data_IF_733123849831
#
_entry.id   IF_733123849831
#
_cell.length_a   1.000
_cell.length_b   1.000
_cell.length_c   1.000
_cell.angle_alpha   90.00
_cell.angle_beta   90.00
_cell.angle_gamma   90.00
#
_symmetry.space_group_name_H-M   'P 1'
#
loop_
_entity.id
_entity.type
_entity.pdbx_description
1 polymer ?
#
# COMPACT_ATOMS: atom_id res chain seq x y z
N UNK A 1 8.71 -12.25 -6.34
CA UNK A 1 7.69 -12.39 -6.59
C UNK A 1 7.19 -10.87 -6.71
N UNK A 2 6.44 -10.26 -7.96
CA UNK A 2 6.57 -8.89 -8.58
C UNK A 2 6.36 -7.59 -7.31
N UNK A 3 7.19 -6.35 -7.11
CA UNK A 3 6.51 -5.30 -6.55
C UNK A 3 5.92 -4.41 -7.16
N UNK A 4 5.09 -3.61 -6.65
CA UNK A 4 4.20 -2.56 -6.99
C UNK A 4 4.99 -0.95 -6.38
N UNK A 5 4.42 0.14 -7.04
CA UNK A 5 4.58 1.10 -6.29
C UNK A 5 2.26 1.36 -6.42
N UNK A 6 1.52 1.73 -5.53
CA UNK A 6 0.36 2.00 -5.72
C UNK A 6 0.24 3.89 -5.06
N UNK A 7 0.06 4.31 -6.01
CA UNK A 7 -0.48 6.13 -6.12
C UNK A 7 -2.36 6.17 -5.24
N UNK A 8 -2.63 6.83 -4.53
CA UNK A 8 -3.76 6.47 -4.10
C UNK A 8 -3.97 7.95 -3.38
N UNK A 9 -4.84 8.62 -3.99
CA UNK A 9 -5.72 10.09 -3.47
C UNK A 9 -6.73 9.84 -2.14
N UNK A 10 -6.80 10.43 -1.24
CA UNK A 10 -7.22 10.62 0.30
C UNK A 10 -8.08 11.97 0.03
N UNK A 11 -9.15 12.64 -0.96
CA UNK A 11 -9.66 14.22 -0.55
C UNK A 11 -10.21 14.82 1.23
N UNK A 12 -10.49 13.83 2.04
CA UNK A 12 -9.89 14.11 3.39
C UNK A 12 -8.97 13.95 4.13
N UNK A 13 -7.99 13.56 3.64
CA UNK A 13 -6.83 12.82 3.98
C UNK A 13 -6.91 11.46 4.64
N UNK A 14 -5.94 11.16 4.98
CA UNK A 14 -5.24 9.74 5.60
C UNK A 14 -4.89 9.92 6.97
N UNK A 15 -6.18 9.57 7.60
CA UNK A 15 -5.63 9.74 9.43
C UNK A 15 -5.98 7.98 9.86
N UNK A 16 -4.81 8.14 10.24
CA UNK A 16 -4.38 6.37 11.28
C UNK A 16 -4.09 6.75 12.45
N UNK A 17 -4.96 6.34 13.50
CA UNK A 17 -4.27 6.42 14.64
C UNK A 17 -3.08 5.80 15.07
N UNK A 18 -2.20 6.34 15.90
CA UNK A 18 -0.81 5.82 16.39
C UNK A 18 -0.96 4.69 17.60
N UNK A 19 -1.77 4.47 17.80
CA UNK A 19 -2.55 3.07 19.03
C UNK A 19 -3.21 1.97 18.76
N UNK A 20 -3.73 1.26 19.62
CA UNK A 20 -4.21 -0.06 19.40
C UNK A 20 -5.61 -0.13 18.36
N UNK A 21 -6.60 0.81 18.16
CA UNK A 21 -7.31 1.02 16.94
C UNK A 21 -6.92 1.59 15.67
N UNK A 22 -5.44 2.00 15.65
CA UNK A 22 -4.73 2.19 14.60
C UNK A 22 -3.93 0.72 14.30
N UNK A 23 -3.70 0.04 14.83
CA UNK A 23 -3.07 -1.39 14.74
C UNK A 23 -4.08 -2.26 14.61
N UNK A 24 -5.68 -2.33 15.01
CA UNK A 24 -6.52 -3.07 14.31
C UNK A 24 -7.05 -3.47 13.26
N UNK A 25 -6.64 -1.64 12.97
CA UNK A 25 -7.26 -1.66 11.39
C UNK A 25 -6.29 -2.02 10.32
N UNK A 26 -5.26 -1.67 10.27
CA UNK A 26 -4.05 -2.26 9.66
C UNK A 26 -4.31 -3.71 9.44
N UNK A 27 -4.17 -4.20 10.94
CA UNK A 27 -4.37 -5.99 10.76
C UNK A 27 -5.16 -6.14 9.40
N UNK A 28 -6.15 -5.64 10.08
CA UNK A 28 -7.74 -6.12 9.51
C UNK A 28 -6.96 -5.93 7.67
N UNK A 29 -6.17 -4.81 7.34
CA UNK A 29 -6.23 -4.45 5.98
C UNK A 29 -4.81 -5.91 5.63
N UNK A 30 -4.23 -6.29 6.39
CA UNK A 30 -2.70 -6.83 5.98
C UNK A 30 -3.51 -8.85 6.09
N UNK A 31 -4.63 -9.02 6.79
CA UNK A 31 -5.26 -9.99 6.68
C UNK A 31 -5.68 -10.27 5.54
N UNK A 32 -6.45 -9.24 4.76
CA UNK A 32 -7.03 -9.57 3.67
C UNK A 32 -6.53 -9.24 2.79
N UNK A 33 -5.16 -8.88 2.73
CA UNK A 33 -3.79 -8.59 1.73
C UNK A 33 -4.05 -9.69 1.22
N UNK A 34 -3.13 -10.70 2.25
CA UNK A 34 -2.58 -11.86 2.64
C UNK A 34 -3.11 -13.05 1.74
N UNK A 35 -4.84 -12.72 2.00
CA UNK A 35 -5.94 -13.74 0.96
C UNK A 35 -5.53 -14.07 -0.58
N UNK A 36 -4.80 -12.77 -0.94
CA UNK A 36 -4.92 -12.85 -2.18
C UNK A 36 -3.14 -12.74 -2.71
N UNK A 37 -2.27 -13.30 -1.64
CA UNK A 37 -0.67 -12.93 -1.81
C UNK A 37 -0.66 -11.65 -2.09
N UNK A 38 -1.08 -10.91 -1.22
CA UNK A 38 -0.39 -9.34 -1.62
C UNK A 38 0.22 -9.11 -0.02
N UNK A 39 1.09 -8.30 -0.01
CA UNK A 39 2.11 -7.80 0.64
C UNK A 39 2.28 -6.57 1.09
N UNK A 40 1.35 -5.63 2.15
CA UNK A 40 2.14 -4.54 1.99
C UNK A 40 3.35 -4.27 2.88
N UNK A 41 4.43 -3.79 2.03
CA UNK A 41 5.55 -3.50 2.54
C UNK A 41 5.80 -1.99 3.34
N UNK A 42 5.28 -1.06 2.49
CA UNK A 42 5.53 0.23 3.92
C UNK A 42 4.47 1.38 2.38
N UNK A 43 4.17 2.38 3.31
CA UNK A 43 3.60 3.92 2.67
C UNK A 43 4.65 5.08 3.27
N UNK A 44 4.71 5.71 2.45
CA UNK A 44 4.63 7.05 2.49
C UNK A 44 3.16 7.74 2.22
N UNK A 45 3.40 8.69 3.11
CA UNK A 45 2.42 9.84 2.45
C UNK A 45 2.79 11.12 2.74
N UNK A 46 2.09 12.09 2.04
CA UNK A 46 2.37 13.31 1.68
C UNK A 46 1.76 13.97 3.42
N UNK A 47 2.86 15.50 3.54
CA UNK A 47 2.70 15.82 4.55
C UNK A 47 1.29 16.69 4.92
N UNK A 48 0.64 16.95 3.66
CA UNK A 48 -1.06 17.11 3.68
C UNK A 48 -1.69 15.81 4.21
N UNK A 49 -1.27 14.79 4.05
CA UNK A 49 -1.80 13.14 3.87
C UNK A 49 -3.03 13.12 3.01
N UNK A 50 -2.61 13.77 2.41
CA UNK A 50 -4.09 13.74 0.97
C UNK A 50 -3.37 12.70 -0.33
N UNK A 51 -2.28 12.27 0.16
CA UNK A 51 -1.20 11.16 -1.26
C UNK A 51 -0.48 10.34 -0.55
N UNK A 52 -0.81 8.99 -1.22
CA UNK A 52 0.40 7.81 -0.36
C UNK A 52 0.62 7.06 -1.66
N UNK A 53 2.15 6.77 -1.30
CA UNK A 53 2.30 5.65 -2.14
C UNK A 53 3.11 4.35 -1.34
N UNK A 54 2.07 3.60 -1.80
CA UNK A 54 2.71 2.62 -1.09
C UNK A 54 3.29 1.32 -1.39
N UNK A 55 4.18 0.81 -1.27
CA UNK A 55 4.97 -0.41 -1.52
C UNK A 55 4.29 -1.87 -1.61
N UNK A 56 3.73 -2.39 -2.42
CA UNK A 56 3.46 -3.98 -2.29
C UNK A 56 4.15 -4.81 -3.14
N UNK A 57 4.39 -6.21 -2.51
CA UNK A 57 4.67 -7.48 -3.00
C UNK A 57 3.60 -8.06 -3.65
N UNK A 58 3.26 -8.10 -5.08
CA UNK A 58 1.77 -9.06 -4.97
C UNK A 58 1.85 -9.70 -6.13
N UNK A 59 1.34 -10.87 -6.62
CA UNK A 59 1.29 -11.86 -7.79
C UNK A 59 0.81 -10.99 -8.71
N UNK A 60 0.15 -10.32 -8.91
CA UNK A 60 -0.13 -9.46 -10.04
C UNK A 60 -0.70 -7.63 -9.37
N UNK A 61 -1.08 -7.13 -10.31
CA UNK A 61 -1.98 -5.73 -10.45
C UNK A 61 -3.39 -6.01 -9.86
N UNK A 62 -3.99 -6.79 -10.73
CA UNK A 62 -5.14 -7.24 -10.56
C UNK A 62 -5.45 -7.72 -8.94
N UNK A 63 -4.31 -8.23 -8.70
CA UNK A 63 -4.47 -8.74 -7.01
C UNK A 63 -4.77 -7.39 -5.84
N UNK A 64 -3.94 -7.36 -6.68
CA UNK A 64 -4.02 -5.26 -5.63
C UNK A 64 -5.32 -4.67 -5.58
N UNK A 65 -5.93 -4.34 -6.76
CA UNK A 65 -7.02 -4.11 -7.08
C UNK A 65 -8.12 -4.91 -5.88
N UNK A 66 -8.28 -6.32 -6.29
CA UNK A 66 -9.12 -6.71 -5.77
C UNK A 66 -9.38 -6.87 -3.92
N UNK A 67 -7.64 -6.55 -3.45
CA UNK A 67 -7.71 -6.55 -1.79
C UNK A 67 -8.35 -5.01 -1.02
N UNK A 68 -7.62 -3.90 -2.34
CA UNK A 68 -7.91 -2.46 -2.22
C UNK A 68 -9.31 -2.29 -2.35
N UNK A 69 -10.01 -3.48 -3.27
CA UNK A 69 -11.94 -3.22 -3.26
C UNK A 69 -12.52 -3.99 -1.57
N UNK A 70 -11.82 -4.85 -1.36
CA UNK A 70 -12.38 -5.38 -0.17
C UNK A 70 -11.71 -4.18 1.29
N UNK A 71 -10.49 -3.59 1.20
CA UNK A 71 -10.05 -2.62 2.11
C UNK A 71 -10.99 -1.45 2.07
N UNK A 72 -11.78 -0.92 1.27
CA UNK A 72 -11.81 0.15 0.66
C UNK A 72 -11.13 1.28 0.32
N UNK A 73 -10.03 1.16 0.13
CA UNK A 73 -8.88 1.59 -0.09
C UNK A 73 -8.98 2.31 -1.87
N UNK A 74 -8.68 3.45 -1.80
CA UNK A 74 -9.00 4.22 -3.36
C UNK A 74 -7.38 3.50 -4.08
N UNK A 75 -7.11 3.20 -6.10
CA UNK A 75 -6.22 3.21 -5.99
C UNK A 75 -6.34 3.62 -7.67
N UNK A 76 -5.36 4.80 -7.61
CA UNK A 76 -5.21 5.95 -8.64
C UNK A 76 -4.43 5.15 -9.62
N UNK A 77 -3.32 4.61 -8.95
CA UNK A 77 -2.14 3.85 -10.16
C UNK A 77 -1.38 3.03 -9.61
N UNK A 78 -1.52 2.00 -10.34
CA UNK A 78 -0.33 0.65 -9.60
C UNK A 78 0.85 0.49 -11.12
N UNK A 79 1.60 0.49 -10.61
CA UNK A 79 3.25 0.51 -11.18
C UNK A 79 3.98 -0.10 -10.92
N UNK A 80 4.56 -1.51 -11.61
CA UNK A 80 5.53 -2.45 -11.32
C UNK A 80 6.71 -2.06 -11.29
N UNK A 81 7.71 -1.99 -9.89
CA UNK A 81 8.69 -1.43 -10.57
C UNK A 81 9.92 -2.56 -9.90
N UNK A 82 11.04 -2.18 -9.68
CA UNK A 82 12.12 -2.86 -9.51
C UNK A 82 13.18 -1.74 -8.11
N UNK A 83 13.69 -2.44 -7.60
CA UNK A 83 14.32 -1.45 -6.43
C UNK A 83 15.79 -1.02 -7.32
N UNK A 84 16.33 0.32 -7.25
CA UNK A 84 17.37 0.86 -7.59
C UNK A 84 17.78 1.61 -6.57
N UNK A 85 18.59 1.11 -5.78
CA UNK A 85 19.71 1.86 -4.67
C UNK A 85 21.21 2.19 -5.44
N UNK A 86 21.19 3.46 -5.43
CA UNK A 86 22.67 3.58 -5.85
C UNK A 86 24.04 3.39 -4.79
N UNK A 87 23.56 3.22 -3.36
CA UNK A 87 24.11 2.57 -2.51
C UNK A 87 24.67 1.27 -2.58
N UNK A 88 24.11 0.73 -3.43
CA UNK A 88 24.46 -1.17 -3.47
C UNK A 88 25.61 -1.19 -4.27
N UNK A 89 26.05 -0.29 -5.13
CA UNK A 89 27.24 -0.20 -6.19
C UNK A 89 28.57 0.23 -5.17
N UNK A 90 28.55 0.05 -4.17
CA UNK A 90 30.02 0.26 -3.12
C UNK A 90 30.73 -0.66 -3.13
#
# INVERSE_FOLDING_TARGET
>A
MPRYVVERTFPDGLSVPMNDVGAEALGGVIMRNAEKGVTWVQSFVSPDKKQSFCIYDAPSPEAIRSTAQKNALPVDKITEVRVLDPYFYR
#
